data_IF_687718199046
#
_entry.id   IF_687718199046
#
_cell.length_a   1.000
_cell.length_b   1.000
_cell.length_c   1.000
_cell.angle_alpha   90.00
_cell.angle_beta   90.00
_cell.angle_gamma   90.00
#
_symmetry.space_group_name_H-M   'P 1'
#
loop_
_entity.id
_entity.type
_entity.pdbx_description
1 polymer ?
#
# COMPACT_ATOMS: atom_id res chain seq x y z
N UNK A 1 12.40 -30.44 -10.73
CA UNK A 1 12.16 -30.23 -8.78
C UNK A 1 10.92 -30.78 -8.57
N UNK A 2 10.70 -30.99 -7.25
CA UNK A 2 9.53 -31.04 -6.75
C UNK A 2 8.71 -30.34 -5.65
N UNK A 3 10.26 -29.80 -5.14
CA UNK A 3 9.54 -28.63 -4.23
C UNK A 3 10.78 -27.51 -4.10
N UNK A 4 10.01 -26.02 -4.27
CA UNK A 4 10.76 -24.85 -4.23
C UNK A 4 10.43 -24.42 -3.01
N UNK A 5 11.44 -24.21 -2.60
CA UNK A 5 11.50 -23.47 -0.91
C UNK A 5 12.44 -22.10 -1.32
N UNK A 6 11.27 -21.02 -0.59
CA UNK A 6 11.79 -19.69 -0.36
C UNK A 6 11.56 -19.28 0.98
N UNK A 7 12.70 -18.74 1.69
CA UNK A 7 12.99 -18.56 2.64
C UNK A 7 13.25 -16.71 3.01
N UNK A 8 12.35 -16.46 3.36
CA UNK A 8 12.64 -14.70 3.86
C UNK A 8 12.20 -14.09 2.68
N UNK A 9 11.17 -14.94 2.17
CA UNK A 9 10.81 -14.02 0.62
C UNK A 9 10.11 -12.52 0.67
N UNK A 10 9.90 -12.36 2.09
CA UNK A 10 9.27 -10.84 1.82
C UNK A 10 10.85 -10.10 1.86
N UNK A 11 11.99 -10.53 1.91
CA UNK A 11 12.71 -9.05 2.24
C UNK A 11 13.44 -9.08 0.89
N UNK A 12 13.14 -10.09 0.10
CA UNK A 12 13.48 -10.04 -1.64
C UNK A 12 12.96 -8.97 -2.12
N UNK A 13 13.32 -7.31 -2.84
CA UNK A 13 13.05 -6.29 -3.86
C UNK A 13 12.11 -6.88 -4.71
N UNK A 14 11.12 -6.24 -4.69
CA UNK A 14 9.96 -6.61 -5.16
C UNK A 14 10.25 -6.96 -6.74
N UNK A 15 11.09 -6.00 -7.69
CA UNK A 15 11.98 -6.09 -8.96
C UNK A 15 12.28 -7.56 -8.94
N UNK A 16 12.78 -8.13 -8.20
CA UNK A 16 13.85 -9.25 -8.16
C UNK A 16 12.79 -10.53 -7.98
N UNK A 17 11.79 -10.46 -6.96
CA UNK A 17 11.11 -11.39 -7.01
C UNK A 17 9.82 -11.84 -8.15
N UNK A 18 9.54 -10.61 -8.64
CA UNK A 18 8.55 -10.69 -9.63
C UNK A 18 9.43 -11.34 -11.08
N UNK A 19 10.82 -11.14 -10.77
CA UNK A 19 11.57 -11.15 -12.09
C UNK A 19 11.86 -12.80 -12.09
N UNK A 20 12.11 -12.96 -10.77
CA UNK A 20 12.46 -14.76 -10.50
C UNK A 20 11.50 -15.16 -10.73
N UNK A 21 9.95 -15.30 -10.55
CA UNK A 21 8.62 -15.76 -10.82
C UNK A 21 8.33 -15.91 -11.92
N UNK A 22 8.46 -14.60 -12.60
CA UNK A 22 8.49 -14.80 -14.44
C UNK A 22 9.50 -16.05 -14.63
N UNK A 23 10.49 -15.82 -14.28
CA UNK A 23 11.38 -17.28 -15.12
C UNK A 23 11.46 -18.58 -14.55
N UNK A 24 11.01 -18.57 -13.36
CA UNK A 24 10.89 -20.16 -12.83
C UNK A 24 9.67 -20.61 -12.90
N UNK A 25 8.47 -19.93 -12.95
CA UNK A 25 6.94 -20.43 -13.11
C UNK A 25 6.56 -21.04 -14.08
N UNK A 26 7.20 -21.29 -15.31
CA UNK A 26 7.36 -22.31 -16.54
C UNK A 26 7.63 -23.53 -15.97
N UNK A 27 8.87 -23.51 -15.42
CA UNK A 27 9.49 -24.81 -14.63
C UNK A 27 8.56 -25.68 -13.28
N UNK A 28 8.15 -24.47 -12.73
CA UNK A 28 6.95 -24.62 -11.60
C UNK A 28 5.39 -25.50 -12.11
N UNK A 29 5.27 -24.75 -13.33
CA UNK A 29 3.96 -25.51 -14.02
C UNK A 29 4.64 -26.92 -15.10
N UNK A 30 5.38 -27.30 -15.42
CA UNK A 30 5.64 -27.92 -16.29
C UNK A 30 5.99 -29.64 -15.49
N UNK A 31 6.16 -30.03 -14.26
CA UNK A 31 6.22 -30.45 -12.78
C UNK A 31 4.54 -30.93 -12.58
N UNK A 32 4.25 -31.93 -12.58
CA UNK A 32 2.42 -32.98 -12.26
C UNK A 32 2.65 -32.24 -10.67
N UNK A 33 3.53 -32.44 -9.70
CA UNK A 33 3.63 -32.44 -8.06
C UNK A 33 4.20 -31.23 -7.83
N UNK A 34 4.97 -30.13 -8.30
CA UNK A 34 5.48 -29.20 -8.09
C UNK A 34 4.64 -28.55 -7.03
N UNK A 35 5.22 -28.70 -5.50
CA UNK A 35 5.23 -27.62 -4.61
C UNK A 35 6.18 -26.33 -4.17
N UNK A 36 5.55 -24.96 -4.09
CA UNK A 36 5.91 -24.04 -3.67
C UNK A 36 5.24 -23.86 -2.51
N UNK A 37 6.68 -23.69 -1.58
CA UNK A 37 6.80 -23.17 -0.13
C UNK A 37 6.97 -21.91 0.01
N UNK A 38 6.73 -20.82 0.50
CA UNK A 38 6.95 -19.46 0.68
C UNK A 38 7.31 -19.39 2.08
N UNK A 39 8.07 -19.01 3.05
CA UNK A 39 8.12 -18.77 4.56
C UNK A 39 8.92 -17.27 4.60
N UNK A 40 8.16 -16.38 5.70
CA UNK A 40 8.95 -14.99 5.93
C UNK A 40 8.01 -14.16 7.14
N UNK A 41 8.93 -13.71 7.39
CA UNK A 41 8.35 -12.78 8.39
C UNK A 41 7.51 -11.47 7.62
N UNK A 42 6.40 -11.13 7.66
CA UNK A 42 5.87 -9.59 7.23
C UNK A 42 7.03 -8.57 6.98
N UNK A 43 7.08 -8.03 5.48
CA UNK A 43 8.00 -6.75 5.63
C UNK A 43 7.00 -5.98 4.69
N UNK A 44 6.03 -5.46 5.22
CA UNK A 44 5.55 -4.07 4.39
C UNK A 44 4.37 -4.64 3.63
N UNK A 45 4.02 -3.92 2.50
CA UNK A 45 2.69 -4.23 1.67
C UNK A 45 3.37 -4.76 0.64
N UNK A 46 4.43 -5.80 0.42
CA UNK A 46 5.05 -5.63 -0.74
C UNK A 46 4.37 -7.18 -1.28
N UNK A 47 5.34 -7.64 -2.15
CA UNK A 47 5.13 -8.86 -3.35
C UNK A 47 4.40 -9.89 -1.96
N UNK A 48 5.39 -10.49 -1.19
CA UNK A 48 5.29 -11.51 -0.15
C UNK A 48 3.31 -10.60 0.66
N UNK A 49 3.22 -9.91 1.13
CA UNK A 49 2.01 -9.00 1.40
C UNK A 49 0.83 -9.69 0.10
N UNK A 50 1.01 -9.23 -0.95
CA UNK A 50 0.21 -9.88 -1.85
C UNK A 50 -0.44 -11.12 -2.56
N UNK A 51 1.03 -11.83 -2.79
CA UNK A 51 0.27 -13.31 -2.51
C UNK A 51 -0.64 -14.15 -1.09
N UNK A 52 -0.06 -13.47 0.05
CA UNK A 52 -0.91 -13.48 0.90
C UNK A 52 -2.02 -13.32 1.40
N UNK A 53 -2.42 -12.00 0.62
CA UNK A 53 -3.30 -11.43 0.98
C UNK A 53 -5.01 -11.97 -0.41
N UNK A 54 -3.92 -12.34 -1.69
CA UNK A 54 -4.88 -13.09 -2.47
C UNK A 54 -5.13 -13.98 -2.21
N UNK A 55 -4.55 -15.24 -1.57
CA UNK A 55 -4.72 -16.55 -1.10
C UNK A 55 -5.45 -16.33 0.34
N UNK A 56 -5.87 -15.49 1.13
CA UNK A 56 -7.04 -15.48 1.74
C UNK A 56 -8.15 -15.10 1.43
N UNK A 57 -8.20 -14.43 -0.01
CA UNK A 57 -9.27 -14.07 -0.99
C UNK A 57 -9.63 -14.98 -1.67
N UNK A 58 -8.41 -16.37 -2.13
CA UNK A 58 -9.01 -17.76 -2.57
C UNK A 58 -8.82 -17.02 -4.11
N UNK A 59 -8.12 -16.02 -4.45
CA UNK A 59 -7.59 -15.44 -6.03
C UNK A 59 -6.28 -16.52 -6.45
N UNK A 60 -5.72 -17.29 -5.50
CA UNK A 60 -4.85 -17.85 -5.84
C UNK A 60 -4.48 -19.13 -5.37
N UNK A 61 -3.89 -20.27 -5.65
CA UNK A 61 -4.13 -21.65 -4.35
C UNK A 61 -2.94 -21.95 -3.49
N UNK A 62 -2.46 -20.77 -3.18
CA UNK A 62 -1.48 -21.05 -1.89
C UNK A 62 -2.31 -21.09 -0.89
N UNK A 63 -1.81 -21.67 0.31
CA UNK A 63 -2.84 -22.33 1.94
C UNK A 63 -1.87 -21.07 2.38
N UNK A 64 -2.63 -19.61 2.80
CA UNK A 64 -1.89 -18.86 4.25
C UNK A 64 -1.81 -19.77 5.55
N UNK A 65 -0.61 -20.12 6.25
CA UNK A 65 -0.80 -20.33 7.47
C UNK A 65 0.52 -19.64 8.64
N UNK A 66 -0.36 -18.56 9.38
CA UNK A 66 0.36 -18.13 10.26
C UNK A 66 0.71 -19.10 11.13
N UNK A 67 1.93 -18.53 12.63
CA UNK A 67 1.82 -19.12 13.62
C UNK A 67 2.10 -17.89 14.59
N UNK A 68 1.13 -17.54 15.19
CA UNK A 68 1.45 -16.57 16.27
C UNK A 68 2.00 -16.92 17.67
N UNK A 69 2.98 -15.72 18.22
CA UNK A 69 3.40 -16.64 19.20
C UNK A 69 3.20 -16.93 20.17
N UNK A 70 1.66 -16.41 20.28
CA UNK A 70 1.11 -17.73 21.72
C UNK A 70 0.94 -18.98 21.03
N UNK A 71 1.18 -19.86 19.94
CA UNK A 71 0.69 -20.90 19.75
C UNK A 71 1.92 -21.66 20.09
N UNK A 72 3.35 -20.98 20.21
CA UNK A 72 4.56 -21.70 20.56
C UNK A 72 4.77 -22.07 21.89
N UNK A 73 4.74 -23.05 22.01
CA UNK A 73 5.10 -24.20 23.48
C UNK A 73 6.47 -22.42 24.04
N UNK A 74 5.90 -22.50 25.18
CA UNK A 74 6.90 -21.71 26.70
C UNK A 74 6.88 -19.93 25.83
N UNK A 75 6.34 -19.51 25.16
CA UNK A 75 6.12 -18.39 25.22
C UNK A 75 4.65 -17.91 26.00
N UNK A 76 4.64 -17.40 27.29
CA UNK A 76 3.66 -16.62 27.86
C UNK A 76 3.76 -15.04 27.79
N UNK A 77 2.89 -14.18 28.48
CA UNK A 77 2.66 -12.41 28.59
C UNK A 77 4.01 -12.14 29.22
N UNK A 78 4.57 -12.70 30.15
CA UNK A 78 6.21 -12.75 30.69
C UNK A 78 7.00 -12.59 29.62
N UNK A 79 7.29 -13.30 28.64
CA UNK A 79 8.02 -13.58 28.14
C UNK A 79 7.41 -12.36 26.54
N UNK A 80 6.15 -12.42 26.47
CA UNK A 80 6.04 -10.99 25.69
C UNK A 80 6.75 -9.78 26.03
N UNK A 81 6.28 -9.47 27.04
CA UNK A 81 6.72 -8.10 27.93
C UNK A 81 8.06 -7.63 27.71
N UNK A 82 8.48 -8.96 28.19
CA UNK A 82 10.55 -9.20 27.98
C UNK A 82 11.09 -9.10 26.52
N UNK A 83 10.50 -9.00 25.25
CA UNK A 83 11.00 -9.39 23.98
C UNK A 83 10.36 -7.92 23.46
N UNK A 84 9.25 -7.76 23.96
CA UNK A 84 9.20 -6.17 23.89
C UNK A 84 9.92 -5.28 24.29
N UNK A 85 10.00 -5.35 25.76
CA UNK A 85 10.87 -4.64 26.00
C UNK A 85 12.09 -4.18 25.69
N UNK A 86 13.07 -5.43 25.09
CA UNK A 86 14.47 -5.83 24.14
C UNK A 86 14.26 -5.62 22.81
N UNK A 87 12.99 -4.98 22.19
CA UNK A 87 13.03 -4.66 20.62
C UNK A 87 12.43 -3.46 20.85
N UNK A 88 11.17 -3.76 20.44
CA UNK A 88 9.96 -2.88 20.66
C UNK A 88 8.41 -2.95 20.06
N UNK A 89 7.41 -2.56 20.44
CA UNK A 89 6.30 -2.85 19.95
C UNK A 89 5.84 -2.92 18.18
N UNK A 90 6.48 -2.60 17.14
CA UNK A 90 6.44 -2.79 16.27
C UNK A 90 7.04 -3.58 15.90
N UNK A 91 7.89 -4.27 16.12
CA UNK A 91 8.82 -5.12 15.79
C UNK A 91 8.33 -6.54 16.49
N UNK A 92 7.47 -6.37 17.30
CA UNK A 92 7.12 -7.52 18.09
C UNK A 92 6.17 -8.21 17.59
N UNK A 93 4.91 -7.20 16.95
CA UNK A 93 3.90 -7.35 15.66
C UNK A 93 4.04 -7.81 14.45
N UNK A 94 5.45 -7.15 14.09
CA UNK A 94 5.64 -7.79 12.52
C UNK A 94 6.63 -9.53 12.73
N UNK A 95 7.18 -9.66 13.81
CA UNK A 95 8.14 -10.85 13.83
C UNK A 95 7.20 -11.85 14.64
N UNK A 96 6.33 -11.70 15.49
CA UNK A 96 5.95 -12.38 16.51
C UNK A 96 3.92 -12.67 16.25
N UNK A 97 3.21 -11.69 15.94
CA UNK A 97 2.05 -11.05 15.76
C UNK A 97 1.77 -11.45 14.26
N UNK A 98 2.86 -11.51 13.25
CA UNK A 98 2.83 -12.21 11.84
C UNK A 98 2.17 -10.64 10.99
N UNK A 99 1.69 -9.56 11.44
CA UNK A 99 0.92 -7.99 11.12
C UNK A 99 1.96 -7.69 10.02
N UNK A 100 1.29 -7.37 8.80
CA UNK A 100 1.25 -6.65 7.53
C UNK A 100 1.78 -5.31 7.88
N UNK A 101 2.38 -4.91 9.10
CA UNK A 101 2.55 -3.52 9.41
C UNK A 101 3.20 -2.71 7.35
N UNK A 102 2.12 -1.76 7.15
CA UNK A 102 2.49 -0.67 5.97
C UNK A 102 4.30 -0.47 5.85
N UNK A 103 5.06 0.28 4.91
CA UNK A 103 6.24 0.29 5.12
C UNK A 103 7.03 1.19 6.67
N UNK A 104 7.44 0.40 7.34
CA UNK A 104 8.44 1.60 8.64
C UNK A 104 8.90 2.41 8.13
N UNK A 105 9.14 2.80 6.98
CA UNK A 105 9.77 3.88 6.82
C UNK A 105 8.83 4.95 5.82
N UNK A 106 7.49 5.19 6.45
CA UNK A 106 5.99 5.90 6.18
C UNK A 106 6.13 6.91 7.08
N UNK A 107 6.19 7.97 6.56
CA UNK A 107 6.00 9.23 6.96
C UNK A 107 4.75 9.37 8.17
N UNK A 108 3.99 8.70 8.09
CA UNK A 108 2.96 8.84 8.80
C UNK A 108 2.50 7.01 9.41
N UNK A 109 2.75 6.63 10.75
CA UNK A 109 2.91 5.30 10.78
C UNK A 109 1.42 4.98 10.49
N UNK A 110 1.57 3.61 9.87
CA UNK A 110 0.21 2.36 9.11
C UNK A 110 -0.99 2.61 10.00
N UNK A 111 -0.88 2.50 11.70
CA UNK A 111 -1.88 2.33 12.50
C UNK A 111 -2.69 3.65 12.34
N UNK A 112 -2.30 4.91 12.04
CA UNK A 112 -2.73 6.43 12.15
C UNK A 112 -3.11 6.03 10.99
N UNK A 113 -3.04 5.54 9.38
CA UNK A 113 -3.72 5.72 8.66
C UNK A 113 -4.53 4.87 8.52
N UNK A 114 -4.49 3.72 9.47
CA UNK A 114 -6.14 2.66 9.44
C UNK A 114 -6.74 3.72 10.24
N UNK A 115 -6.91 4.06 10.91
CA UNK A 115 -7.57 4.76 11.91
C UNK A 115 -8.14 6.41 11.66
N UNK A 116 -7.88 6.47 10.19
CA UNK A 116 -7.92 7.61 9.20
C UNK A 116 -9.85 7.17 8.48
N UNK A 117 -10.82 8.38 9.10
CA UNK A 117 -11.79 7.98 8.35
C UNK A 117 -12.62 8.75 6.94
N UNK A 118 -12.43 7.56 6.27
CA UNK A 118 -12.77 7.66 4.79
C UNK A 118 -14.10 8.43 4.20
N UNK A 119 -13.46 9.41 3.41
CA UNK A 119 -14.53 9.93 2.94
C UNK A 119 -15.18 9.82 1.66
N UNK A 120 -15.95 9.74 1.26
CA UNK A 120 -16.51 9.12 0.19
C UNK A 120 -16.96 10.62 -0.42
N UNK A 121 -16.42 10.98 -1.85
CA UNK A 121 -16.10 12.21 -3.10
C UNK A 121 -17.69 12.42 -3.41
N UNK A 122 -18.59 13.33 -3.14
CA UNK A 122 -19.37 13.78 -4.05
C UNK A 122 -19.48 13.29 -5.45
N UNK A 123 -18.27 13.79 -6.41
CA UNK A 123 -18.54 13.51 -7.59
C UNK A 123 -16.74 12.91 -8.12
N UNK A 124 -17.53 11.78 -8.76
CA UNK A 124 -15.97 11.56 -9.66
C UNK A 124 -15.46 11.19 -11.24
N UNK A 125 -14.90 11.83 -11.51
CA UNK A 125 -14.86 11.73 -13.40
C UNK A 125 -13.66 11.84 -13.36
N UNK A 126 -12.97 11.35 -14.52
CA UNK A 126 -11.91 10.88 -15.36
C UNK A 126 -10.53 10.73 -14.22
N UNK A 127 -10.53 10.76 -13.16
CA UNK A 127 -9.56 10.44 -12.39
C UNK A 127 -9.36 11.51 -10.96
N UNK A 128 -10.59 12.57 -11.02
CA UNK A 128 -10.91 13.76 -10.49
C UNK A 128 -11.95 13.26 -9.02
N UNK A 129 -11.75 13.26 -8.26
CA UNK A 129 -12.63 13.26 -6.91
C UNK A 129 -12.82 14.24 -6.14
N UNK A 130 -14.22 15.15 -6.29
CA UNK A 130 -14.79 16.30 -5.68
C UNK A 130 -15.52 15.55 -4.31
N UNK A 131 -15.05 16.74 -2.98
CA UNK A 131 -15.34 16.46 -1.94
C UNK A 131 -16.71 17.36 -1.70
N UNK A 132 -16.12 18.93 -1.84
CA UNK A 132 -17.09 19.75 -1.96
C UNK A 132 -16.87 20.65 -3.07
N UNK A 133 -17.82 21.50 -3.76
CA UNK A 133 -18.09 22.41 -4.58
C UNK A 133 -17.35 23.64 -4.39
N UNK A 134 -16.82 24.17 -5.67
CA UNK A 134 -16.13 25.62 -4.78
C UNK A 134 -16.91 26.87 -4.69
N UNK A 135 -16.73 27.29 -3.32
CA UNK A 135 -17.55 28.11 -2.57
C UNK A 135 -16.61 29.83 -2.84
N UNK A 136 -17.89 30.34 -3.24
CA UNK A 136 -17.62 32.09 -3.51
C UNK A 136 -17.06 32.96 -2.17
N UNK A 137 -15.66 33.87 -2.56
CA UNK A 137 -15.11 33.99 -1.20
C UNK A 137 -13.93 32.92 -0.46
N UNK A 138 -14.14 31.96 -0.79
CA UNK A 138 -13.06 31.34 0.00
C UNK A 138 -11.22 31.06 -1.19
N UNK A 139 -10.76 31.08 -0.43
CA UNK A 139 -8.89 30.84 -1.01
C UNK A 139 -8.44 29.42 -0.94
N UNK A 140 -8.15 28.60 -2.18
CA UNK A 140 -7.89 27.85 -2.47
C UNK A 140 -6.28 27.92 -2.79
N UNK A 141 -5.58 26.52 -2.63
CA UNK A 141 -3.97 26.27 -3.04
C UNK A 141 -4.15 25.05 -3.97
N UNK A 142 -3.47 24.63 -4.73
CA UNK A 142 -3.49 23.36 -5.52
C UNK A 142 -1.89 22.67 -5.17
N UNK A 143 -2.01 21.68 -4.48
CA UNK A 143 -0.49 21.14 -4.48
C UNK A 143 -0.35 19.85 -5.30
N UNK A 144 0.56 19.95 -6.12
CA UNK A 144 0.96 18.58 -7.26
C UNK A 144 2.05 18.17 -7.63
N UNK A 145 2.17 16.71 -7.64
CA UNK A 145 2.89 16.10 -7.98
C UNK A 145 3.04 15.28 -9.76
N UNK A 146 3.87 15.80 -10.34
CA UNK A 146 3.88 14.75 -11.22
C UNK A 146 4.84 14.02 -12.06
N UNK A 147 4.09 12.73 -12.56
CA UNK A 147 4.98 11.24 -13.09
C UNK A 147 5.28 11.73 -14.21
N UNK A 148 5.55 10.23 -15.16
CA UNK A 148 5.94 10.69 -16.56
C UNK A 148 5.01 10.11 -16.97
N UNK A 149 3.89 9.41 -16.74
CA UNK A 149 2.31 8.70 -17.67
C UNK A 149 3.13 7.77 -18.44
N UNK A 150 3.42 6.77 -17.55
CA UNK A 150 3.81 5.75 -18.09
C UNK A 150 3.19 4.32 -17.34
N UNK A 151 2.28 4.62 -16.64
CA UNK A 151 1.57 3.55 -16.01
C UNK A 151 2.18 2.95 -14.96
N UNK A 152 3.28 3.50 -14.43
CA UNK A 152 4.08 3.28 -12.83
C UNK A 152 3.64 4.30 -11.53
N UNK A 153 3.95 5.59 -11.95
CA UNK A 153 3.71 6.74 -10.85
C UNK A 153 2.78 7.23 -11.22
N UNK A 154 1.86 8.35 -10.15
CA UNK A 154 0.81 8.62 -10.76
C UNK A 154 1.21 10.19 -10.62
N UNK A 155 0.83 10.70 -11.69
CA UNK A 155 0.98 12.34 -11.56
C UNK A 155 -0.94 12.62 -10.79
N UNK A 156 -0.17 13.55 -9.39
CA UNK A 156 -1.89 13.43 -8.90
C UNK A 156 -1.50 15.09 -8.64
N UNK A 157 -2.75 15.47 -8.06
CA UNK A 157 -2.62 16.91 -6.73
C UNK A 157 -4.28 16.93 -6.24
N UNK A 158 -3.89 18.00 -4.86
CA UNK A 158 -4.74 17.82 -4.50
C UNK A 158 -5.28 19.67 -4.73
N UNK A 159 -6.58 19.85 -4.20
CA UNK A 159 -7.35 21.19 -3.54
C UNK A 159 -7.19 21.56 -2.21
N UNK A 160 -7.01 22.41 -2.01
CA UNK A 160 -6.84 22.50 -0.30
C UNK A 160 -7.47 24.11 -0.08
N UNK A 161 -8.85 23.57 0.39
CA UNK A 161 -9.42 25.10 1.15
C UNK A 161 -8.82 25.49 2.33
N UNK A 162 -7.99 26.94 1.91
CA UNK A 162 -7.58 27.17 3.54
C UNK A 162 -7.90 29.06 3.74
N UNK A 163 -9.43 28.79 3.88
CA UNK A 163 -10.07 30.01 4.11
C UNK A 163 -10.47 30.17 5.75
N UNK A 164 -10.29 28.71 6.25
CA UNK A 164 -10.62 28.54 7.51
C UNK A 164 -9.83 27.61 8.14
N UNK A 165 -9.28 27.69 9.71
CA UNK A 165 -8.49 26.34 10.29
C UNK A 165 -9.31 25.07 11.28
N UNK A 166 -9.16 24.09 11.19
CA UNK A 166 -8.23 23.59 10.43
C UNK A 166 -8.87 23.38 8.67
N UNK A 167 -7.38 23.64 7.58
CA UNK A 167 -7.65 23.53 6.49
C UNK A 167 -8.32 22.11 5.59
N UNK A 168 -8.78 22.08 4.47
CA UNK A 168 -9.76 20.82 4.30
C UNK A 168 -9.29 20.65 2.61
N UNK A 169 -9.45 19.32 1.87
CA UNK A 169 -8.96 18.85 1.01
C UNK A 169 -10.44 18.66 0.25
N UNK A 170 -10.88 19.40 -0.60
CA UNK A 170 -12.03 19.91 -1.42
C UNK A 170 -12.10 18.91 -2.80
N UNK A 171 -10.68 18.85 -3.46
CA UNK A 171 -10.63 18.09 -4.49
C UNK A 171 -9.30 17.13 -4.27
N UNK A 172 -9.37 16.19 -5.01
CA UNK A 172 -8.23 15.14 -5.59
C UNK A 172 -8.09 14.60 -6.78
N UNK A 173 -7.34 14.94 -7.74
CA UNK A 173 -6.79 14.33 -9.31
C UNK A 173 -6.15 13.19 -8.85
N UNK A 174 -6.01 12.09 -9.92
CA UNK A 174 -4.99 10.92 -9.70
C UNK A 174 -4.79 10.47 -11.08
N UNK A 175 -3.66 10.42 -11.89
CA UNK A 175 -3.71 9.80 -12.91
C UNK A 175 -2.44 8.77 -13.35
N UNK A 176 -2.30 7.81 -13.61
CA UNK A 176 -0.86 7.68 -13.94
C UNK A 176 -0.80 6.97 -15.54
N UNK A 177 -1.19 7.89 -16.61
CA UNK A 177 -1.51 7.18 -18.26
C UNK A 177 -1.16 8.59 -18.52
N UNK A 178 -1.71 10.26 -17.49
CA UNK A 178 -1.76 10.73 -18.39
C UNK A 178 0.00 11.48 -18.64
N UNK A 179 0.02 12.36 -19.64
CA UNK A 179 1.46 12.67 -20.04
C UNK A 179 1.68 13.92 -19.63
N UNK A 180 3.12 14.50 -19.00
CA UNK A 180 3.12 15.06 -18.49
C UNK A 180 2.70 16.69 -19.29
N UNK A 181 2.82 16.34 -20.34
CA UNK A 181 2.41 18.09 -21.38
C UNK A 181 0.92 18.29 -21.33
N UNK A 182 -0.09 17.01 -21.24
CA UNK A 182 -1.36 17.30 -21.07
C UNK A 182 -1.98 17.64 -19.12
N UNK A 183 -1.39 17.38 -18.22
CA UNK A 183 -1.50 17.87 -17.01
C UNK A 183 -1.56 19.08 -17.09
N UNK A 184 -1.17 19.85 -17.07
CA UNK A 184 -0.76 21.07 -16.74
C UNK A 184 -2.49 21.90 -17.37
N UNK A 185 -3.17 21.28 -18.12
CA UNK A 185 -4.61 21.77 -19.09
C UNK A 185 -5.46 21.14 -17.87
N UNK A 186 -5.45 20.21 -17.57
CA UNK A 186 -6.09 19.48 -15.99
C UNK A 186 -6.02 20.23 -15.03
N UNK A 187 -5.06 20.55 -14.55
CA UNK A 187 -5.02 21.59 -13.46
C UNK A 187 -5.16 23.22 -13.93
N UNK A 188 -4.86 23.40 -15.08
CA UNK A 188 -5.62 25.07 -15.07
C UNK A 188 -7.44 25.01 -14.73
N UNK A 189 -8.00 23.93 -15.91
CA UNK A 189 -9.28 23.45 -15.87
C UNK A 189 -10.12 23.49 -14.45
N UNK A 190 -9.37 22.55 -13.60
CA UNK A 190 -9.88 22.71 -12.36
C UNK A 190 -9.57 24.18 -11.12
N UNK A 191 -8.11 24.34 -11.48
CA UNK A 191 -8.13 25.68 -10.74
C UNK A 191 -9.01 26.35 -11.30
N UNK A 192 -9.07 27.10 -12.44
CA UNK A 192 -9.92 27.97 -12.81
C UNK A 192 -11.79 27.83 -12.18
N UNK A 193 -12.08 26.30 -11.64
CA UNK A 193 -13.63 25.86 -11.02
C UNK A 193 -13.27 26.34 -9.44
N UNK A 194 -12.64 26.76 -9.10
CA UNK A 194 -11.81 26.87 -8.04
C UNK A 194 -11.64 28.49 -7.48
N UNK A 195 -11.71 29.78 -8.22
CA UNK A 195 -11.46 30.67 -8.60
C UNK A 195 -9.70 30.91 -9.51
N UNK A 196 -10.32 32.12 -10.52
CA UNK A 196 -9.47 32.56 -11.38
C UNK A 196 -7.94 33.55 -10.36
#
# INVERSE_FOLDING_TARGET
FNILFLDEFAFVPNHIADSFFASVYPTITSGKSTKVIMVSTPHGMNHFYRYWHDAERGKNEYIPTDVHWSEVPGRDDVWREQTIANTSEQQFKIEFECEFLGSVDTLIAPSKLRSMIYQTPEKTSAGLDLYVEPQKDHDYVISVDVARGVGKDYSAFVVIDITEFPHSVVAKYRNNDIKPMLFPSVINDVGKSYND
#
